data_IF_815300881004
#
_entry.id   IF_815300881004
#
_cell.length_a   1.000
_cell.length_b   1.000
_cell.length_c   1.000
_cell.angle_alpha   90.00
_cell.angle_beta   90.00
_cell.angle_gamma   90.00
#
_symmetry.space_group_name_H-M   'P 1'
#
loop_
_entity.id
_entity.type
_entity.pdbx_description
1 polymer ?
#
# COMPACT_ATOMS: atom_id res chain seq x y z
N UNK A 1 -5.15 -8.84 -21.64
CA UNK A 1 -4.15 -9.13 -20.92
C UNK A 1 -3.97 -7.81 -20.12
N UNK A 2 -4.00 -8.28 -18.70
CA UNK A 2 -4.10 -6.77 -17.90
C UNK A 2 -2.77 -6.80 -17.14
N UNK A 3 -2.26 -6.12 -17.26
CA UNK A 3 -0.47 -5.27 -16.42
C UNK A 3 -1.38 -5.87 -14.62
N UNK A 4 -0.33 -6.37 -14.54
CA UNK A 4 -0.15 -6.98 -13.14
C UNK A 4 1.08 -5.90 -12.25
N UNK A 5 1.10 -5.59 -10.98
CA UNK A 5 2.85 -5.09 -10.40
C UNK A 5 2.71 -5.37 -8.92
N UNK A 6 3.51 -6.15 -8.43
CA UNK A 6 3.01 -6.25 -7.29
C UNK A 6 4.35 -6.58 -6.22
N UNK A 7 4.30 -6.01 -5.09
CA UNK A 7 5.35 -6.59 -4.16
C UNK A 7 5.00 -7.80 -2.68
N UNK A 8 5.79 -8.44 -2.44
CA UNK A 8 5.09 -9.47 -1.64
C UNK A 8 6.44 -9.82 -0.62
N UNK A 9 5.99 -10.34 0.43
CA UNK A 9 7.22 -11.16 1.48
C UNK A 9 7.18 -9.70 2.56
N UNK A 10 6.08 -8.77 2.73
CA UNK A 10 6.62 -7.53 3.57
C UNK A 10 6.08 -8.48 4.95
N UNK A 11 7.08 -8.05 5.72
CA UNK A 11 7.64 -8.89 6.94
C UNK A 11 8.20 -7.58 8.18
N UNK A 12 7.26 -6.79 8.25
CA UNK A 12 7.56 -5.63 8.83
C UNK A 12 8.19 -4.21 7.94
N UNK A 13 8.10 -3.99 6.74
CA UNK A 13 8.33 -3.54 5.85
C UNK A 13 6.61 -2.59 5.60
N UNK A 14 7.02 -1.37 4.73
CA UNK A 14 5.65 -0.44 4.47
C UNK A 14 5.92 -0.87 2.89
N UNK A 15 4.64 -0.87 1.81
CA UNK A 15 4.30 -1.29 1.04
C UNK A 15 3.30 0.17 0.32
N UNK A 16 3.24 0.67 -0.35
CA UNK A 16 2.88 1.59 -0.93
C UNK A 16 2.45 1.20 -2.50
N UNK A 17 1.11 1.45 -2.91
CA UNK A 17 0.63 1.14 -3.77
C UNK A 17 0.15 2.66 -4.73
N UNK A 18 0.31 3.28 -6.00
CA UNK A 18 -0.27 4.70 -6.64
C UNK A 18 -0.96 4.21 -7.85
N UNK A 19 -2.25 4.12 -8.21
CA UNK A 19 -2.96 4.32 -9.19
C UNK A 19 -2.97 5.41 -9.87
N UNK A 20 -2.39 6.15 -11.07
CA UNK A 20 -2.36 7.25 -11.77
C UNK A 20 -3.10 7.24 -12.86
N UNK A 21 -3.92 8.09 -12.98
CA UNK A 21 -4.76 8.18 -14.42
C UNK A 21 -4.61 9.54 -14.97
N UNK A 22 -4.43 9.37 -16.23
CA UNK A 22 -4.12 10.96 -17.12
C UNK A 22 -5.14 11.27 -17.81
N UNK A 23 -4.95 12.28 -18.16
CA UNK A 23 -5.77 12.90 -18.94
C UNK A 23 -6.54 12.71 -20.40
N UNK A 24 -5.56 11.62 -21.03
CA UNK A 24 -5.93 10.74 -22.42
C UNK A 24 -5.98 9.59 -21.97
N UNK A 25 -6.58 9.55 -20.61
CA UNK A 25 -7.24 8.33 -20.41
C UNK A 25 -6.57 7.10 -19.95
N UNK A 26 -4.79 7.48 -20.19
CA UNK A 26 -4.08 6.05 -19.66
C UNK A 26 -4.03 6.07 -18.23
N UNK A 27 -3.27 4.78 -17.49
CA UNK A 27 -3.43 4.55 -15.95
C UNK A 27 -1.79 4.20 -16.13
N UNK A 28 -1.35 4.62 -14.81
CA UNK A 28 -0.09 3.89 -14.73
C UNK A 28 -0.52 3.24 -12.98
N UNK A 29 0.83 2.43 -12.52
CA UNK A 29 0.78 1.73 -11.08
C UNK A 29 2.07 2.06 -10.88
N UNK A 30 2.31 2.38 -9.37
CA UNK A 30 3.96 2.38 -9.22
C UNK A 30 4.02 1.88 -7.46
N UNK A 31 4.69 0.64 -7.03
CA UNK A 31 4.15 -0.08 -6.15
C UNK A 31 5.81 -0.27 -5.76
N UNK A 32 5.84 -0.21 -4.65
CA UNK A 32 6.79 0.58 -3.85
C UNK A 32 7.28 0.04 -2.63
N UNK A 33 8.04 -0.91 -2.04
CA UNK A 33 8.42 -1.53 -0.69
C UNK A 33 9.36 -0.55 -0.08
N UNK A 34 9.07 -0.26 1.29
CA UNK A 34 9.96 0.61 2.06
C UNK A 34 10.45 -0.03 3.33
N UNK A 35 11.85 -0.23 2.96
CA UNK A 35 12.30 -0.94 4.22
C UNK A 35 13.16 0.24 5.33
N UNK A 36 13.04 -0.16 6.37
CA UNK A 36 13.12 0.58 7.81
C UNK A 36 14.91 0.38 7.43
N UNK A 37 15.49 0.06 6.67
CA UNK A 37 17.01 0.77 6.68
C UNK A 37 17.31 1.14 5.75
N UNK A 38 16.26 1.79 4.69
CA UNK A 38 16.46 2.60 3.92
C UNK A 38 15.22 3.62 3.33
N UNK A 39 14.62 3.69 4.75
CA UNK A 39 13.70 4.79 4.76
C UNK A 39 14.09 6.52 4.32
N UNK A 40 14.87 6.59 4.22
CA UNK A 40 15.03 7.84 3.70
C UNK A 40 15.15 7.62 2.03
N UNK A 41 15.84 7.06 1.49
CA UNK A 41 15.67 6.36 0.40
C UNK A 41 14.60 6.02 -0.52
N UNK A 42 14.04 5.47 0.12
CA UNK A 42 12.54 5.17 -0.14
C UNK A 42 11.45 6.27 -0.22
N UNK A 43 11.65 6.94 0.85
CA UNK A 43 10.86 8.46 1.08
C UNK A 43 11.31 9.06 -0.17
N UNK A 44 12.76 9.12 -0.77
CA UNK A 44 13.26 10.28 -2.20
C UNK A 44 12.26 9.73 -3.04
N UNK A 45 12.30 8.48 -3.01
CA UNK A 45 11.88 7.82 -4.65
C UNK A 45 10.41 8.20 -4.49
N UNK A 46 9.76 7.69 -3.46
CA UNK A 46 8.35 7.67 -3.33
C UNK A 46 7.98 9.55 -3.51
N UNK A 47 8.60 10.70 -3.57
CA UNK A 47 8.44 11.84 -3.09
C UNK A 47 8.84 12.01 -5.03
N UNK A 48 9.59 11.64 -5.72
CA UNK A 48 9.91 11.72 -7.00
C UNK A 48 8.57 11.31 -7.90
N UNK A 49 8.15 10.04 -7.59
CA UNK A 49 7.00 9.65 -8.30
C UNK A 49 5.97 10.84 -8.54
N UNK A 50 5.53 11.00 -6.40
CA UNK A 50 3.70 12.42 -6.07
C UNK A 50 4.47 13.36 -6.70
N UNK A 51 6.01 13.91 -6.75
CA UNK A 51 5.98 15.01 -7.54
C UNK A 51 5.67 15.26 -9.03
N UNK A 52 5.45 13.87 -10.42
CA UNK A 52 5.33 14.07 -11.27
C UNK A 52 3.54 13.98 -11.94
N UNK A 53 3.47 15.53 -11.79
CA UNK A 53 1.77 15.78 -11.60
C UNK A 53 1.18 16.07 -13.25
N UNK A 54 2.51 16.17 -14.53
CA UNK A 54 2.09 16.55 -15.85
C UNK A 54 0.87 15.49 -16.01
N UNK A 55 -0.41 16.04 -16.26
CA UNK A 55 -1.16 15.10 -17.07
C UNK A 55 -2.13 14.31 -16.04
N UNK A 56 -2.14 13.87 -14.41
CA UNK A 56 -2.52 13.50 -14.12
C UNK A 56 -3.79 14.34 -13.67
N UNK A 57 -5.21 13.33 -13.44
CA UNK A 57 -6.03 14.17 -13.15
C UNK A 57 -6.93 13.61 -11.82
N UNK A 58 -6.51 11.88 -11.54
CA UNK A 58 -6.56 11.39 -10.51
C UNK A 58 -5.70 10.46 -9.96
N UNK A 59 -5.37 10.29 -8.24
CA UNK A 59 -4.29 9.06 -7.84
C UNK A 59 -4.96 8.63 -6.89
N UNK A 60 -4.59 7.75 -7.02
CA UNK A 60 -5.37 6.08 -5.76
C UNK A 60 -4.03 5.77 -5.37
N UNK A 61 -4.01 5.71 -3.61
CA UNK A 61 -3.35 5.47 -3.03
C UNK A 61 -3.30 4.50 -1.58
N UNK A 62 -3.03 3.17 -1.89
CA UNK A 62 -3.00 2.60 -0.67
C UNK A 62 -1.75 2.24 0.11
N UNK A 63 -1.77 2.44 1.33
CA UNK A 63 -0.33 2.12 2.26
C UNK A 63 -0.52 0.87 3.24
N UNK A 64 0.25 0.19 2.62
CA UNK A 64 0.25 -1.42 3.57
C UNK A 64 1.17 -1.32 4.74
N UNK A 65 1.07 -1.29 5.98
CA UNK A 65 1.99 -1.14 7.13
C UNK A 65 2.27 -1.99 8.18
N UNK A 66 2.70 -2.33 8.71
CA UNK A 66 3.00 -3.35 9.87
C UNK A 66 1.96 -2.97 11.04
N UNK A 67 0.81 -3.79 11.15
CA UNK A 67 -0.29 -3.66 12.41
C UNK A 67 0.05 -3.97 13.79
N UNK A 68 -0.31 -3.60 14.58
CA UNK A 68 -0.54 -3.90 15.97
C UNK A 68 -1.95 -4.47 16.53
N UNK A 69 -2.23 -5.14 17.34
CA UNK A 69 -3.32 -5.38 17.79
C UNK A 69 -3.43 -4.17 18.85
N UNK A 70 -4.73 -3.64 19.35
CA UNK A 70 -4.59 -2.89 20.44
C UNK A 70 -6.40 -3.57 20.61
N UNK A 71 -6.63 -2.89 22.44
CA UNK A 71 -8.13 -2.65 22.48
C UNK A 71 -8.60 -1.09 22.28
N UNK A 72 -9.66 -1.26 21.67
CA UNK A 72 -10.63 0.38 21.42
C UNK A 72 -11.03 0.25 22.49
N UNK A 73 -11.52 1.71 23.00
CA UNK A 73 -12.66 2.44 23.68
C UNK A 73 -13.90 1.59 24.09
N UNK A 74 -14.20 1.19 22.90
CA UNK A 74 -15.51 -0.54 23.49
C UNK A 74 -15.32 -1.31 23.67
N UNK A 75 -13.72 -1.88 24.08
CA UNK A 75 -13.47 -3.05 24.55
C UNK A 75 -13.22 -4.17 23.19
N UNK A 76 -12.92 -3.78 22.34
CA UNK A 76 -13.12 -4.31 21.01
C UNK A 76 -11.39 -4.85 20.54
N UNK A 77 -10.79 -5.50 20.23
CA UNK A 77 -9.75 -5.54 19.56
C UNK A 77 -9.38 -5.19 17.81
N UNK A 78 -8.80 -4.19 17.75
CA UNK A 78 -8.53 -3.70 16.38
C UNK A 78 -6.80 -3.66 16.28
N UNK A 79 -6.76 -3.74 14.94
CA UNK A 79 -5.35 -3.52 14.32
C UNK A 79 -4.93 -1.83 13.91
N UNK A 80 -4.32 -1.25 13.98
CA UNK A 80 -3.71 -0.07 13.93
C UNK A 80 -2.17 -0.23 13.53
N UNK A 81 -1.55 0.66 13.03
CA UNK A 81 -0.18 0.98 12.15
C UNK A 81 0.32 0.78 13.65
N UNK A 82 1.36 0.34 13.45
CA UNK A 82 2.63 -0.36 14.77
C UNK A 82 3.71 1.05 14.80
N UNK A 83 3.80 1.59 14.27
CA UNK A 83 4.76 2.73 13.78
C UNK A 83 4.26 3.68 13.30
N UNK A 84 3.51 4.59 14.01
CA UNK A 84 3.07 5.97 13.27
C UNK A 84 3.90 6.85 13.13
N UNK A 85 5.16 6.97 13.57
CA UNK A 85 5.72 7.92 12.96
C UNK A 85 6.59 8.15 11.52
N UNK A 86 6.89 6.58 11.53
CA UNK A 86 7.26 6.71 9.99
C UNK A 86 6.26 6.20 8.64
N UNK A 87 4.68 6.13 8.91
CA UNK A 87 3.71 6.30 8.36
C UNK A 87 3.32 8.06 8.07
N UNK A 88 3.36 8.39 9.00
CA UNK A 88 3.64 9.98 8.69
C UNK A 88 4.98 10.46 7.98
N UNK A 89 5.59 10.15 8.32
CA UNK A 89 6.73 10.51 7.38
C UNK A 89 6.46 9.91 5.84
N UNK A 90 6.26 8.93 5.77
CA UNK A 90 6.07 8.51 4.56
C UNK A 90 4.63 9.02 4.14
N UNK A 91 3.39 9.68 4.51
CA UNK A 91 3.04 10.40 3.71
C UNK A 91 3.31 11.86 3.46
N UNK A 92 3.84 12.05 4.90
CA UNK A 92 4.70 13.92 4.23
C UNK A 92 5.53 13.78 3.14
N UNK A 93 6.05 12.54 2.72
CA UNK A 93 7.38 12.62 1.44
C UNK A 93 6.34 12.57 0.38
N UNK A 94 4.60 12.13 -0.02
CA UNK A 94 4.41 12.02 -0.78
C UNK A 94 3.15 13.67 -0.96
N UNK A 95 3.21 14.50 0.13
CA UNK A 95 2.58 15.47 0.32
C UNK A 95 0.80 15.03 0.20
N UNK A 96 0.84 14.16 1.19
CA UNK A 96 -0.36 13.53 1.89
C UNK A 96 -1.13 13.15 2.86
N UNK A 97 -0.22 14.01 3.56
CA UNK A 97 -0.41 14.18 5.27
C UNK A 97 -2.20 14.76 5.21
N UNK A 98 -2.79 15.72 4.86
CA UNK A 98 -4.14 15.91 4.51
C UNK A 98 -5.18 14.97 3.75
N UNK A 99 -4.76 14.38 2.93
CA UNK A 99 -5.53 13.74 1.69
C UNK A 99 -6.32 12.21 2.63
N UNK A 100 -7.35 12.63 2.46
CA UNK A 100 -8.69 11.79 2.99
C UNK A 100 -8.54 10.50 2.11
N UNK A 101 -8.16 10.32 0.88
CA UNK A 101 -8.28 9.66 0.60
C UNK A 101 -7.55 8.52 -0.04
N UNK A 102 -6.45 8.73 1.27
CA UNK A 102 -5.40 8.11 1.13
C UNK A 102 -5.89 6.58 2.01
N UNK A 103 -5.78 6.00 1.46
CA UNK A 103 -6.31 4.20 2.49
C UNK A 103 -5.23 3.66 2.96
N UNK A 104 -5.65 3.39 4.19
CA UNK A 104 -3.96 2.94 5.44
C UNK A 104 -4.73 1.47 5.63
N UNK A 105 -3.79 0.64 5.32
CA UNK A 105 -3.89 -0.71 5.57
C UNK A 105 -3.00 -1.45 6.59
N UNK A 106 -3.04 -1.89 7.49
CA UNK A 106 -2.18 -2.33 8.59
C UNK A 106 -2.70 -3.85 8.46
N UNK A 107 -1.30 -3.84 8.14
CA UNK A 107 -1.66 -5.87 7.89
C UNK A 107 -0.74 -6.61 9.38
N UNK A 108 -1.14 -8.02 9.64
CA UNK A 108 -0.51 -8.74 11.09
C UNK A 108 0.63 -9.02 10.35
N UNK A 109 1.52 -8.61 11.15
CA UNK A 109 3.28 -9.45 11.29
C UNK A 109 2.89 -10.55 12.35
N UNK A 110 3.72 -11.90 11.54
CA UNK A 110 3.34 -13.00 12.37
C UNK A 110 4.69 -13.56 12.22
N UNK A 111 4.99 -14.31 13.26
CA UNK A 111 6.51 -14.92 13.27
C UNK A 111 5.95 -16.55 12.57
N UNK A 112 6.82 -16.68 11.32
CA UNK A 112 6.24 -17.87 10.62
C UNK A 112 5.89 -17.35 9.98
N UNK A 113 6.81 -16.52 8.97
CA UNK A 113 6.30 -16.38 7.47
C UNK A 113 5.30 -16.81 6.66
N UNK A 114 4.35 -16.97 5.95
CA UNK A 114 3.39 -17.69 5.21
C UNK A 114 3.37 -16.90 4.08
N UNK A 115 3.25 -17.84 2.90
CA UNK A 115 3.32 -17.14 1.46
C UNK A 115 2.11 -17.13 1.14
N UNK A 116 2.31 -15.19 0.78
CA UNK A 116 0.87 -14.64 0.50
C UNK A 116 0.58 -13.56 1.47
N UNK A 117 1.33 -13.59 2.81
CA UNK A 117 1.33 -12.65 3.86
C UNK A 117 2.07 -11.13 3.14
N UNK A 118 1.56 -10.12 3.73
CA UNK A 118 2.24 -9.17 3.08
C UNK A 118 2.30 -8.75 1.77
N UNK A 119 1.43 -9.54 0.91
CA UNK A 119 1.60 -9.12 -0.84
C UNK A 119 0.74 -7.37 -0.83
N UNK A 120 1.11 -6.93 -2.00
CA UNK A 120 0.38 -5.94 -2.14
C UNK A 120 0.25 -5.76 -3.98
N UNK A 121 -0.56 -6.12 -4.19
CA UNK A 121 -1.09 -6.09 -5.67
C UNK A 121 -1.75 -4.85 -6.81
N UNK A 122 -1.38 -4.68 -8.16
CA UNK A 122 -2.38 -3.36 -8.61
C UNK A 122 -2.36 -4.31 -9.90
N UNK A 123 -3.56 -4.56 -10.52
CA UNK A 123 -4.13 -5.09 -11.76
C UNK A 123 -4.43 -4.13 -12.56
N UNK A 124 -3.77 -3.29 -13.46
CA UNK A 124 -3.99 -2.48 -13.98
C UNK A 124 -5.31 -2.88 -15.15
N UNK A 125 -6.48 -2.49 -15.34
CA UNK A 125 -7.68 -2.39 -16.46
C UNK A 125 -8.29 -1.46 -16.66
N UNK A 126 -9.71 -1.22 -17.28
CA UNK A 126 -10.59 -0.36 -17.59
C UNK A 126 -10.58 0.14 -15.69
N UNK A 127 -10.85 -0.92 -14.77
CA UNK A 127 -11.06 0.23 -13.49
C UNK A 127 -10.44 -0.73 -12.88
N UNK A 128 -8.94 0.21 -12.75
CA UNK A 128 -7.99 -0.69 -11.53
C UNK A 128 -8.27 -1.20 -10.52
N UNK A 129 -7.61 -1.96 -9.92
CA UNK A 129 -8.05 -3.03 -8.40
C UNK A 129 -6.41 -3.26 -7.97
N UNK A 130 -6.70 -2.97 -6.65
CA UNK A 130 -5.74 -2.85 -5.52
C UNK A 130 -5.87 -3.80 -4.52
N UNK A 131 -5.24 -5.00 -5.01
CA UNK A 131 -5.53 -6.18 -3.72
C UNK A 131 -4.17 -6.40 -2.71
N UNK A 132 -4.66 -6.22 -1.24
CA UNK A 132 -3.59 -6.46 -0.29
C UNK A 132 -3.72 -7.81 0.12
N UNK A 133 -2.69 -8.80 0.10
CA UNK A 133 -2.66 -10.17 0.62
C UNK A 133 -3.47 -10.60 -0.20
N UNK A 134 -3.26 -10.68 -1.41
CA UNK A 134 -3.86 -10.86 -2.74
C UNK A 134 -4.09 -13.04 -2.82
N UNK A 135 -2.81 -13.18 -2.26
CA UNK A 135 -3.11 -14.51 -2.36
C UNK A 135 -4.01 -15.27 -1.53
N UNK A 136 -4.32 -14.70 -0.64
CA UNK A 136 -4.91 -15.31 0.67
C UNK A 136 -6.71 -14.18 -0.25
N UNK A 137 -6.83 -13.77 -0.96
CA UNK A 137 -8.24 -13.57 -1.55
C UNK A 137 -8.09 -14.38 -2.57
N UNK A 138 -7.64 -14.66 -3.14
CA UNK A 138 -7.29 -16.08 -4.06
C UNK A 138 -7.91 -17.42 -3.70
N UNK A 139 -7.45 -17.80 -2.27
CA UNK A 139 -7.47 -19.37 -1.72
C UNK A 139 -8.85 -19.25 -1.42
N UNK A 140 -9.08 -17.70 -0.93
CA UNK A 140 -10.66 -17.62 -0.01
C UNK A 140 -11.65 -18.01 -1.70
N UNK A 141 -10.96 -17.59 -2.39
CA UNK A 141 -12.20 -17.65 -3.75
C UNK A 141 -12.13 -19.03 -4.82
N UNK A 142 -10.95 -19.97 -4.65
CA UNK A 142 -11.09 -20.74 -5.22
C UNK A 142 -11.83 -21.95 -3.96
N UNK A 143 -11.51 -22.01 -2.85
CA UNK A 143 -12.28 -22.57 -1.54
C UNK A 143 -13.84 -22.50 -1.62
N UNK A 144 -13.94 -21.55 -2.19
CA UNK A 144 -15.85 -21.52 -2.53
C UNK A 144 -16.67 -21.84 -3.81
#
# INVERSE_FOLDING_TARGET
>A
DTAKIATFGLCGCTAVAVVSEYLDGSKSAHVQHFSPICQELSESVFRSVMTKNQGVVSRKVVVMVPGQWVQNGDGNTIIVPKDQASLNSLLQAGNLSDDNSVKVYPYRVTSGHRYGQGTLMVELGDEPVIYTECIQLNLTKSSS
#
